data_IF_784024130362
#
_entry.id   IF_784024130362
#
_cell.length_a   1.000
_cell.length_b   1.000
_cell.length_c   1.000
_cell.angle_alpha   90.00
_cell.angle_beta   90.00
_cell.angle_gamma   90.00
#
_symmetry.space_group_name_H-M   'P 1'
#
loop_
_entity.id
_entity.type
_entity.pdbx_description
1 polymer ?
#
# COMPACT_ATOMS: atom_id res chain seq x y z
N UNK A 1 3.15 -35.01 0.64
CA UNK A 1 2.13 -34.21 1.43
C UNK A 1 2.15 -32.54 1.59
N UNK A 2 0.99 -32.18 0.84
CA UNK A 2 1.28 -30.97 1.39
C UNK A 2 0.87 -30.29 2.84
N UNK A 3 1.79 -29.25 3.50
CA UNK A 3 1.46 -29.32 5.24
C UNK A 3 0.51 -28.84 5.57
N UNK A 4 -0.25 -27.84 4.60
CA UNK A 4 -1.23 -27.45 4.83
C UNK A 4 -2.67 -28.17 3.79
N UNK A 5 -3.90 -28.10 4.95
CA UNK A 5 -4.90 -28.23 3.84
C UNK A 5 -5.25 -27.26 2.42
N UNK A 6 -5.31 -27.88 1.48
CA UNK A 6 -5.70 -27.31 0.13
C UNK A 6 -7.41 -27.41 0.34
N UNK A 7 -8.00 -26.40 -0.06
CA UNK A 7 -9.30 -26.18 -1.11
C UNK A 7 -10.12 -27.90 -1.34
N UNK A 8 -11.19 -27.59 -1.72
CA UNK A 8 -12.03 -28.82 -1.84
C UNK A 8 -11.54 -29.48 -2.82
N UNK A 9 -11.14 -28.49 -3.76
CA UNK A 9 -10.87 -28.55 -5.44
C UNK A 9 -9.39 -29.05 -5.26
N UNK A 10 -8.88 -29.11 -4.69
CA UNK A 10 -7.35 -29.90 -4.70
C UNK A 10 -6.39 -28.88 -4.75
N UNK A 11 -6.32 -27.73 -5.44
CA UNK A 11 -5.43 -26.43 -5.42
C UNK A 11 -6.76 -24.55 -5.71
N UNK A 12 -5.38 -24.09 -4.98
CA UNK A 12 -5.90 -22.65 -4.82
C UNK A 12 -6.37 -22.07 -6.27
N UNK A 13 -5.84 -22.37 -7.28
CA UNK A 13 -6.01 -21.75 -8.69
C UNK A 13 -7.44 -22.36 -8.50
N UNK A 14 -8.31 -23.67 -9.07
CA UNK A 14 -9.25 -24.29 -9.34
C UNK A 14 -9.99 -23.77 -8.29
N UNK A 15 -9.48 -23.68 -7.02
CA UNK A 15 -10.59 -22.84 -5.78
C UNK A 15 -11.07 -21.20 -6.30
N UNK A 16 -10.38 -20.61 -7.30
CA UNK A 16 -10.76 -19.56 -8.02
C UNK A 16 -11.25 -19.59 -9.85
N UNK A 17 -11.87 -20.76 -10.25
CA UNK A 17 -11.54 -21.36 -11.62
C UNK A 17 -11.86 -19.36 -12.71
N UNK A 18 -12.42 -18.30 -12.12
CA UNK A 18 -12.05 -17.24 -12.95
C UNK A 18 -11.14 -17.16 -13.64
N UNK A 19 -10.26 -17.04 -12.57
CA UNK A 19 -8.52 -16.50 -12.83
C UNK A 19 -8.00 -17.70 -14.14
N UNK A 20 -8.44 -18.70 -14.41
CA UNK A 20 -8.08 -19.99 -15.28
C UNK A 20 -6.77 -20.01 -14.22
N UNK A 21 -6.14 -21.74 -15.25
CA UNK A 21 -4.68 -22.36 -15.05
C UNK A 21 -3.85 -22.48 -15.51
N UNK A 22 -4.09 -21.63 -16.74
CA UNK A 22 -3.23 -21.23 -18.29
C UNK A 22 -2.41 -20.09 -17.89
N UNK A 23 -1.21 -19.92 -19.05
CA UNK A 23 -0.05 -19.00 -18.62
C UNK A 23 -1.19 -17.73 -18.87
N UNK A 24 -0.33 -16.82 -18.10
CA UNK A 24 -0.35 -15.39 -17.54
C UNK A 24 0.11 -14.20 -18.80
N UNK A 25 -0.04 -13.26 -19.16
CA UNK A 25 0.74 -12.41 -19.75
C UNK A 25 1.00 -11.38 -18.62
N UNK A 26 1.91 -10.16 -18.73
CA UNK A 26 2.64 -9.56 -17.90
C UNK A 26 2.78 -8.06 -18.83
N UNK A 27 1.90 -7.83 -19.97
CA UNK A 27 1.63 -6.73 -20.98
C UNK A 27 1.65 -5.66 -20.41
N UNK A 28 0.48 -5.54 -19.33
CA UNK A 28 0.09 -4.29 -17.94
C UNK A 28 0.66 -3.96 -17.55
N UNK A 29 1.94 -4.56 -16.94
CA UNK A 29 3.07 -4.68 -16.54
C UNK A 29 4.24 -3.87 -17.49
N UNK A 30 3.96 -3.54 -19.01
CA UNK A 30 5.11 -2.77 -19.47
C UNK A 30 4.22 -2.11 -20.77
N UNK A 31 2.95 -2.11 -21.24
CA UNK A 31 2.36 -1.16 -22.35
C UNK A 31 2.35 0.28 -21.46
N UNK A 32 3.11 1.35 -22.19
CA UNK A 32 2.68 2.79 -21.87
C UNK A 32 1.33 2.89 -22.48
N UNK A 33 0.43 2.36 -23.31
CA UNK A 33 -0.91 2.74 -23.54
C UNK A 33 -1.95 1.93 -22.47
N UNK A 34 -1.57 0.94 -22.08
CA UNK A 34 -2.01 0.63 -20.79
C UNK A 34 -1.80 1.34 -19.69
N UNK A 35 -0.83 1.67 -19.21
CA UNK A 35 -0.86 2.53 -18.40
C UNK A 35 -1.59 3.89 -18.15
N UNK A 36 -1.36 4.39 -19.21
CA UNK A 36 -2.41 5.85 -19.22
C UNK A 36 -3.86 5.32 -18.89
N UNK A 37 -4.17 4.01 -19.70
CA UNK A 37 -5.78 3.35 -19.06
C UNK A 37 -5.87 3.03 -17.60
N UNK A 38 -5.14 2.27 -17.04
CA UNK A 38 -4.81 1.96 -15.34
C UNK A 38 -4.81 3.58 -14.49
N UNK A 39 -4.47 4.30 -15.21
CA UNK A 39 -4.17 5.99 -14.54
C UNK A 39 -5.87 6.64 -14.38
N UNK A 40 -6.29 6.29 -15.09
CA UNK A 40 -7.95 6.61 -15.25
C UNK A 40 -8.64 5.65 -14.63
N UNK A 41 -8.41 4.64 -15.04
CA UNK A 41 -9.53 3.44 -14.65
C UNK A 41 -9.00 3.11 -13.34
N UNK A 42 -8.40 2.77 -12.89
CA UNK A 42 -7.78 2.05 -10.87
C UNK A 42 -7.51 3.65 -10.35
N UNK A 43 -6.43 4.12 -10.65
CA UNK A 43 -6.12 5.19 -9.19
C UNK A 43 -6.58 6.25 -9.30
N UNK A 44 -7.56 6.76 -10.13
CA UNK A 44 -8.65 7.94 -10.57
C UNK A 44 -9.91 7.54 -9.50
N UNK A 45 -10.44 6.32 -9.64
CA UNK A 45 -10.96 5.69 -9.14
C UNK A 45 -11.59 4.97 -8.00
N UNK A 46 -10.20 4.16 -8.04
CA UNK A 46 -10.16 3.21 -6.46
C UNK A 46 -10.12 4.31 -4.91
N UNK A 47 -10.39 3.57 -3.65
CA UNK A 47 -10.17 4.72 -2.86
C UNK A 47 -8.53 4.19 -2.75
N UNK A 48 -7.49 5.32 -2.60
CA UNK A 48 -6.15 4.98 -2.34
C UNK A 48 -5.95 5.62 -0.86
N UNK A 49 -4.95 4.42 -0.26
CA UNK A 49 -4.37 4.88 0.94
C UNK A 49 -2.97 6.12 1.31
N UNK A 50 -3.21 7.23 1.26
CA UNK A 50 -2.47 8.45 1.31
C UNK A 50 -1.70 8.90 2.60
N UNK A 51 -2.04 7.85 3.92
CA UNK A 51 -1.34 8.02 5.30
C UNK A 51 -2.43 7.50 6.39
N UNK A 52 -1.66 8.25 7.56
CA UNK A 52 -2.22 7.66 8.79
C UNK A 52 -2.62 8.70 9.86
N UNK A 53 -3.79 8.78 10.66
CA UNK A 53 -4.29 9.61 11.24
C UNK A 53 -3.23 10.29 12.31
N UNK A 54 -2.30 9.25 12.48
CA UNK A 54 -0.37 10.14 13.60
C UNK A 54 0.02 11.10 12.56
N UNK A 55 -0.33 11.14 11.11
CA UNK A 55 0.40 12.34 10.55
C UNK A 55 -0.88 13.63 10.52
N UNK A 56 -1.85 13.63 11.57
CA UNK A 56 -2.56 14.78 11.61
C UNK A 56 -2.62 14.52 13.13
N UNK A 57 -1.52 15.10 14.10
CA UNK A 57 -1.64 14.73 15.59
C UNK A 57 -2.85 15.85 16.20
N UNK A 58 -2.93 17.22 15.48
CA UNK A 58 -3.90 18.14 16.43
C UNK A 58 -4.44 18.71 15.34
N UNK A 59 -5.86 19.57 15.38
CA UNK A 59 -6.37 21.02 14.39
C UNK A 59 -5.55 21.80 14.07
N UNK A 60 -5.78 21.24 12.64
CA UNK A 60 -4.98 22.06 11.65
C UNK A 60 -3.77 21.73 11.60
N UNK A 61 -3.54 20.40 12.18
CA UNK A 61 -2.39 19.67 10.87
C UNK A 61 -2.60 19.35 9.56
N UNK A 62 -2.10 19.27 8.39
CA UNK A 62 -1.78 18.64 7.69
C UNK A 62 -0.22 18.30 6.95
N UNK A 63 -0.82 17.38 5.68
CA UNK A 63 0.11 16.64 4.81
C UNK A 63 -0.20 16.96 3.33
N UNK A 64 0.57 17.29 2.14
CA UNK A 64 0.40 17.15 0.76
C UNK A 64 0.63 15.46 0.42
N UNK A 65 0.64 15.03 -0.47
CA UNK A 65 0.68 13.97 -1.28
C UNK A 65 0.26 14.46 -3.00
N UNK A 66 1.84 14.49 -3.57
CA UNK A 66 2.18 13.78 -4.90
C UNK A 66 1.61 12.26 -5.17
N UNK A 67 0.43 12.34 -6.71
CA UNK A 67 -0.01 11.58 -6.83
C UNK A 67 0.22 11.64 -8.17
N UNK A 68 1.85 11.19 -9.00
CA UNK A 68 2.08 11.25 -9.94
C UNK A 68 1.10 10.35 -10.89
N UNK A 69 0.85 9.22 -10.75
CA UNK A 69 -0.17 8.45 -11.56
C UNK A 69 -1.37 9.26 -12.11
N UNK A 70 -1.77 9.87 -11.10
CA UNK A 70 -2.79 10.79 -10.99
C UNK A 70 -2.74 11.86 -11.63
N UNK A 71 -1.43 12.33 -11.71
CA UNK A 71 -1.03 13.97 -12.25
C UNK A 71 -1.39 15.06 -11.55
N UNK A 72 -1.36 14.66 -9.93
CA UNK A 72 -2.13 15.76 -8.87
C UNK A 72 -1.41 15.71 -7.82
N UNK A 73 -2.01 16.51 -7.20
CA UNK A 73 -1.34 16.82 -5.77
C UNK A 73 -2.71 17.45 -4.29
N UNK A 74 -2.82 16.62 -3.85
CA UNK A 74 -3.67 17.15 -2.54
C UNK A 74 -3.31 17.52 -1.45
N UNK A 75 -3.86 18.10 -0.90
CA UNK A 75 -3.45 18.33 0.90
C UNK A 75 -4.61 17.54 1.71
N UNK A 76 -4.37 17.43 2.47
CA UNK A 76 -5.05 16.44 3.67
C UNK A 76 -4.55 17.21 5.21
N UNK A 77 -6.14 17.27 5.70
CA UNK A 77 -5.95 18.50 7.29
C UNK A 77 -7.04 17.66 7.91
N UNK A 78 -6.74 17.82 9.13
CA UNK A 78 -7.67 18.03 10.23
C UNK A 78 -7.82 19.11 10.39
N UNK A 79 -9.56 19.48 10.31
CA UNK A 79 -10.04 20.31 10.66
C UNK A 79 -10.72 20.29 12.52
N UNK A 80 -10.93 21.53 12.39
CA UNK A 80 -11.80 22.06 14.07
C UNK A 80 -12.85 21.43 14.52
N UNK A 81 -13.41 20.87 13.46
CA UNK A 81 -14.64 19.63 14.16
C UNK A 81 -14.03 18.54 14.30
N UNK A 82 -12.82 18.39 14.48
CA UNK A 82 -12.05 16.65 14.17
C UNK A 82 -12.09 15.61 12.68
N UNK A 83 -12.77 16.51 12.13
CA UNK A 83 -12.83 15.72 10.72
C UNK A 83 -11.29 16.06 9.76
N UNK A 84 -11.14 14.81 9.26
CA UNK A 84 -10.38 15.01 8.54
C UNK A 84 -10.83 14.98 6.54
N UNK A 85 -9.98 15.40 6.21
CA UNK A 85 -10.60 16.24 4.72
C UNK A 85 -9.36 16.43 3.65
N UNK A 86 -9.75 15.50 2.29
CA UNK A 86 -8.63 16.31 1.10
C UNK A 86 -9.34 17.45 0.16
N UNK A 87 -8.42 18.22 -0.21
CA UNK A 87 -8.81 18.87 -1.07
C UNK A 87 -7.42 19.03 -2.46
N UNK A 88 -7.75 19.19 -3.73
CA UNK A 88 -7.06 19.33 -4.70
C UNK A 88 -5.71 20.56 -4.22
N UNK A 89 -4.56 20.54 -4.35
CA UNK A 89 -3.58 21.50 -3.81
C UNK A 89 -3.54 22.44 -4.87
N UNK A 90 -4.50 23.20 -4.98
CA UNK A 90 -4.78 24.25 -6.07
C UNK A 90 -5.52 25.60 -5.81
N UNK A 91 -4.90 26.62 -5.87
CA UNK A 91 -6.13 28.03 -5.47
C UNK A 91 -6.82 27.86 -6.44
N UNK A 92 -7.74 28.27 -6.16
CA UNK A 92 -8.77 28.57 -7.01
C UNK A 92 -8.93 29.92 -8.00
N UNK A 93 -7.94 30.75 -7.57
CA UNK A 93 -7.84 32.06 -8.37
C UNK A 93 -6.94 32.16 -9.63
N UNK A 94 -6.02 31.57 -9.90
CA UNK A 94 -5.08 31.52 -11.14
C UNK A 94 -4.35 30.05 -11.03
N UNK A 95 -4.78 29.49 -10.24
CA UNK A 95 -4.23 27.67 -10.69
C UNK A 95 -2.81 27.37 -9.59
N UNK A 96 -2.40 28.39 -8.85
CA UNK A 96 -1.30 28.18 -8.42
C UNK A 96 -1.12 27.04 -7.06
N UNK A 97 0.03 26.21 -6.98
CA UNK A 97 0.28 25.53 -5.65
C UNK A 97 -0.08 26.04 -4.88
N UNK A 98 -1.12 25.45 -3.70
CA UNK A 98 -1.66 26.21 -2.72
C UNK A 98 -0.82 25.88 -1.61
N UNK A 99 -0.25 24.83 -1.46
CA UNK A 99 0.48 24.67 -0.07
C UNK A 99 1.66 23.57 -0.45
N UNK A 100 3.24 24.24 -0.68
CA UNK A 100 4.45 23.35 -1.01
C UNK A 100 5.15 24.80 0.14
N UNK A 101 6.46 24.26 -0.25
CA UNK A 101 8.14 25.37 0.15
C UNK A 101 8.79 25.76 -0.55
N UNK A 102 9.97 25.30 -1.09
CA UNK A 102 10.94 25.98 -1.80
C UNK A 102 10.97 25.60 -3.38
N UNK A 103 10.43 23.80 -3.21
CA UNK A 103 10.23 23.08 -4.24
C UNK A 103 8.74 22.50 -4.38
N UNK A 104 7.90 23.02 -5.59
CA UNK A 104 6.81 22.74 -5.44
C UNK A 104 6.30 21.38 -5.89
N UNK A 105 7.31 20.56 -6.15
CA UNK A 105 7.09 19.16 -6.38
C UNK A 105 7.29 18.02 -5.09
N UNK A 106 7.73 19.03 -4.26
CA UNK A 106 7.78 17.81 -2.47
C UNK A 106 6.37 18.14 -1.96
N UNK A 107 6.36 16.55 -1.41
CA UNK A 107 5.60 16.59 -0.29
C UNK A 107 5.66 17.47 1.28
N UNK A 108 4.94 18.31 1.62
CA UNK A 108 5.38 19.04 2.34
C UNK A 108 3.97 18.81 4.34
N UNK A 109 4.41 18.53 5.31
CA UNK A 109 3.52 18.67 6.30
C UNK A 109 3.94 19.37 7.27
N UNK A 110 3.11 20.33 8.18
CA UNK A 110 2.61 21.18 9.13
C UNK A 110 1.60 21.37 9.95
N UNK A 111 1.22 22.68 10.19
CA UNK A 111 -0.31 22.78 11.06
C UNK A 111 -0.41 24.36 10.56
N UNK A 112 -1.74 24.66 9.72
CA UNK A 112 -2.43 26.15 9.83
C UNK A 112 -3.60 26.45 10.52
N UNK A 113 -3.51 27.46 10.59
CA UNK A 113 -5.11 27.61 11.33
C UNK A 113 -6.09 27.79 9.97
N UNK A 114 -5.46 28.28 8.48
CA UNK A 114 -6.18 28.65 7.53
C UNK A 114 -5.02 28.31 6.39
N UNK A 115 -4.97 28.07 4.82
CA UNK A 115 -4.54 27.62 4.37
C UNK A 115 -4.29 29.59 3.44
N UNK A 116 -3.16 29.68 2.74
CA UNK A 116 -3.05 30.74 2.35
C UNK A 116 -2.23 30.79 1.09
N UNK A 117 -2.57 31.07 -0.04
CA UNK A 117 -2.06 31.20 -1.26
C UNK A 117 -0.71 32.26 -1.30
N UNK A 118 0.44 31.16 -1.72
CA UNK A 118 1.64 32.25 -1.44
C UNK A 118 1.32 33.45 -2.79
N UNK A 119 0.75 33.17 -4.31
CA UNK A 119 1.16 34.21 -5.02
C UNK A 119 0.13 35.53 -4.78
N UNK A 120 -0.76 35.22 -4.48
CA UNK A 120 -2.00 36.51 -4.50
C UNK A 120 -2.59 36.57 -2.90
N UNK A 121 -2.46 35.90 -2.11
CA UNK A 121 -2.88 36.47 -0.73
C UNK A 121 -4.52 35.24 -0.39
N UNK A 122 -4.88 35.05 -1.55
CA UNK A 122 -6.40 34.58 -1.14
C UNK A 122 -5.85 33.13 0.03
N UNK A 123 -7.18 33.20 0.96
CA UNK A 123 -6.81 32.60 1.87
C UNK A 123 -8.13 31.32 2.07
N UNK A 124 -8.19 30.30 2.32
CA UNK A 124 -9.06 29.17 2.50
C UNK A 124 -9.25 28.46 4.23
N UNK A 125 -9.98 27.98 4.61
CA UNK A 125 -10.21 27.92 5.90
C UNK A 125 -9.70 26.36 5.95
N UNK A 126 -10.16 25.77 6.82
CA UNK A 126 -9.65 24.21 6.80
C UNK A 126 -11.15 23.10 6.44
N UNK A 127 -11.83 23.76 5.79
CA UNK A 127 -13.25 23.41 5.59
C UNK A 127 -13.16 23.64 3.84
N UNK A 128 -11.97 24.64 3.19
CA UNK A 128 -11.78 24.80 2.26
C UNK A 128 -12.81 26.35 1.78
N UNK A 129 -13.81 26.66 2.53
CA UNK A 129 -14.06 27.93 1.97
C UNK A 129 -13.19 29.16 1.90
N UNK A 130 -13.17 29.34 0.59
CA UNK A 130 -12.40 31.12 0.53
C UNK A 130 -13.24 32.04 1.71
N UNK A 131 -12.09 32.18 2.20
CA UNK A 131 -12.65 33.44 3.18
C UNK A 131 -11.81 35.00 3.35
N UNK A 132 -10.86 34.29 2.17
CA UNK A 132 -10.16 35.97 1.92
C UNK A 132 -9.88 35.99 0.62
N UNK A 133 -10.43 37.13 0.10
CA UNK A 133 -9.58 37.85 -1.19
C UNK A 133 -9.24 39.04 -1.19
N UNK A 134 -8.07 39.11 -1.86
CA UNK A 134 -7.16 40.73 -2.26
C UNK A 134 -8.05 41.51 -3.09
N UNK A 135 -8.03 42.54 -2.39
CA UNK A 135 -8.87 43.80 -3.42
C UNK A 135 -10.06 42.97 -4.07
N UNK A 136 -11.30 42.54 -3.08
CA UNK A 136 -12.31 42.07 -3.60
C UNK A 136 -13.13 42.58 -4.80
N UNK A 137 -13.18 44.05 -4.37
CA UNK A 137 -14.00 44.72 -4.86
C UNK A 137 -13.70 45.53 -6.52
N UNK A 138 -12.09 44.77 -7.09
CA UNK A 138 -11.58 45.15 -8.51
C UNK A 138 -12.82 43.86 -9.14
N UNK A 139 -13.05 43.08 -8.81
CA UNK A 139 -13.61 41.50 -9.37
C UNK A 139 -15.04 41.96 -9.74
N UNK A 140 -15.13 42.27 -10.94
CA UNK A 140 -16.67 41.91 -11.33
C UNK A 140 -17.73 40.83 -10.90
N UNK A 141 -18.39 41.15 -10.09
CA UNK A 141 -19.24 39.98 -9.11
C UNK A 141 -18.97 38.50 -8.93
N UNK A 142 -17.78 38.97 -8.14
CA UNK A 142 -17.15 37.63 -7.60
C UNK A 142 -18.00 36.68 -6.63
N UNK A 143 -18.26 36.02 -6.49
CA UNK A 143 -19.42 35.10 -5.62
C UNK A 143 -18.31 34.05 -5.18
N UNK A 144 -17.74 34.85 -3.86
CA UNK A 144 -16.34 33.35 -2.99
C UNK A 144 -17.00 32.53 -2.57
N UNK A 145 -18.72 31.84 -2.47
CA UNK A 145 -18.80 30.93 -2.28
C UNK A 145 -18.99 29.60 -3.04
N UNK A 146 -18.14 30.45 -4.71
CA UNK A 146 -17.85 29.32 -5.89
C UNK A 146 -16.43 29.33 -6.10
N UNK A 147 -16.04 29.46 -5.24
CA UNK A 147 -14.62 29.26 -5.70
C UNK A 147 -13.68 29.07 -3.99
N UNK A 148 -14.20 28.29 -2.92
CA UNK A 148 -13.52 27.07 -1.97
C UNK A 148 -12.86 26.14 -2.84
N UNK A 149 -12.00 25.42 -2.40
CA UNK A 149 -11.27 24.45 -2.55
C UNK A 149 -11.95 23.29 -3.28
N UNK A 150 -11.34 22.52 -4.27
CA UNK A 150 -11.90 21.19 -4.64
C UNK A 150 -11.90 20.44 -3.73
N UNK A 151 -13.19 19.85 -3.35
CA UNK A 151 -12.83 18.58 -2.62
C UNK A 151 -12.06 17.01 -3.31
N UNK A 152 -12.06 16.49 -2.37
CA UNK A 152 -11.23 15.05 -2.70
C UNK A 152 -11.97 13.88 -1.82
N UNK A 153 -12.85 12.95 -2.19
CA UNK A 153 -13.30 12.11 -1.39
C UNK A 153 -12.38 11.72 -0.22
N UNK A 154 -12.95 11.45 0.59
CA UNK A 154 -11.63 11.59 1.79
C UNK A 154 -12.50 10.43 3.03
N UNK A 155 -11.96 9.31 3.70
CA UNK A 155 -12.42 8.56 4.81
C UNK A 155 -11.75 8.01 5.41
N UNK A 156 -11.79 7.51 6.91
CA UNK A 156 -10.38 6.72 7.30
C UNK A 156 -11.19 5.50 8.38
N UNK A 157 -10.72 4.45 8.01
CA UNK A 157 -10.96 3.17 8.54
C UNK A 157 -9.74 2.64 9.07
N UNK A 158 -10.01 2.52 10.44
CA UNK A 158 -8.97 1.93 11.58
C UNK A 158 -7.76 2.60 11.84
N UNK A 159 -7.51 4.08 11.48
CA UNK A 159 -6.56 5.21 11.56
C UNK A 159 -5.83 5.12 10.24
N UNK A 160 -6.23 4.79 8.94
CA UNK A 160 -5.54 4.80 7.81
C UNK A 160 -6.69 5.29 7.15
N UNK A 161 -6.07 6.29 6.03
CA UNK A 161 -6.72 7.80 5.56
C UNK A 161 -6.78 7.19 4.26
N UNK A 162 -7.82 6.77 3.64
CA UNK A 162 -7.92 6.99 2.05
C UNK A 162 -8.75 7.98 1.57
N UNK A 163 -7.93 7.86 0.42
CA UNK A 163 -9.23 9.20 -1.02
C UNK A 163 -9.46 8.70 -1.38
N UNK A 164 -10.54 9.02 -2.69
CA UNK A 164 -10.66 8.92 -4.36
C UNK A 164 -10.89 9.89 -4.61
N UNK A 165 -10.55 9.98 -6.47
CA UNK A 165 -9.91 10.73 -6.77
C UNK A 165 -11.82 11.38 -7.84
N UNK A 166 -12.32 10.49 -7.59
CA UNK A 166 -13.85 10.30 -8.51
C UNK A 166 -14.85 11.23 -8.21
N UNK A 167 -15.25 12.06 -8.28
CA UNK A 167 -15.94 12.83 -7.58
C UNK A 167 -17.50 12.41 -7.05
N UNK A 168 -17.76 11.37 -7.78
CA UNK A 168 -18.75 10.09 -7.33
C UNK A 168 -18.67 8.83 -7.49
N UNK A 169 -17.63 8.17 -6.36
CA UNK A 169 -17.15 7.00 -5.84
C UNK A 169 -18.14 6.01 -5.95
N UNK A 170 -17.56 4.63 -6.60
CA UNK A 170 -18.86 3.93 -7.20
C UNK A 170 -18.99 3.02 -5.54
N UNK A 171 -18.15 2.99 -4.66
CA UNK A 171 -18.49 2.64 -3.38
C UNK A 171 -18.17 3.37 -2.10
N UNK A 172 -18.84 3.96 -1.09
CA UNK A 172 -17.87 3.95 0.56
C UNK A 172 -16.44 3.70 0.61
N UNK A 173 -15.59 4.01 1.10
CA UNK A 173 -14.70 3.24 1.86
C UNK A 173 -15.32 2.07 2.30
N UNK A 174 -15.74 1.80 3.00
CA UNK A 174 -16.20 0.57 3.57
C UNK A 174 -16.78 -0.55 3.05
N UNK A 175 -17.56 -0.24 1.65
CA UNK A 175 -18.30 -1.01 0.86
C UNK A 175 -16.87 -1.55 0.24
N UNK A 176 -15.95 -0.43 -0.11
CA UNK A 176 -14.62 -0.49 -1.12
C UNK A 176 -13.80 -2.10 -0.41
N UNK A 177 -13.70 -1.59 0.81
CA UNK A 177 -12.63 -2.90 2.10
C UNK A 177 -13.30 -4.36 1.66
N UNK A 178 -14.17 -4.41 1.97
CA UNK A 178 -14.43 -5.14 1.78
C UNK A 178 -15.12 -6.20 3.27
N UNK A 179 -15.45 -7.49 3.05
CA UNK A 179 -15.82 -8.00 4.83
C UNK A 179 -14.34 -8.74 5.26
N UNK A 180 -13.36 -9.03 4.42
CA UNK A 180 -12.35 -9.22 4.07
C UNK A 180 -11.15 -8.66 5.02
N UNK A 181 -11.17 -7.28 4.75
CA UNK A 181 -10.14 -6.13 5.70
C UNK A 181 -11.46 -5.70 6.57
N UNK A 182 -12.37 -6.22 6.37
CA UNK A 182 -13.39 -5.10 8.39
C UNK A 182 -13.27 -5.89 9.27
N UNK A 183 -12.96 -7.28 8.80
CA UNK A 183 -12.34 -8.21 9.33
C UNK A 183 -11.46 -7.90 10.87
N UNK A 184 -10.52 -6.84 10.37
CA UNK A 184 -9.80 -6.18 11.45
C UNK A 184 -10.51 -5.21 11.93
N UNK A 185 -11.32 -4.17 11.89
CA UNK A 185 -11.83 -3.44 12.26
C UNK A 185 -11.46 -3.21 13.86
N UNK A 186 -11.01 -4.22 14.87
CA UNK A 186 -10.81 -4.96 16.13
C UNK A 186 -9.52 -4.55 16.22
N UNK A 187 -8.46 -4.29 15.18
CA UNK A 187 -6.64 -4.57 15.19
C UNK A 187 -6.38 -3.79 15.59
N UNK A 188 -5.51 -3.63 16.48
CA UNK A 188 -5.18 -2.24 17.74
C UNK A 188 -4.25 -1.67 16.67
N UNK A 189 -4.24 -1.36 15.07
CA UNK A 189 -3.49 -0.30 14.58
C UNK A 189 -2.99 1.02 15.16
N UNK A 190 -3.69 1.59 16.09
CA UNK A 190 -3.79 2.73 16.66
C UNK A 190 -2.78 2.54 18.18
N UNK A 191 -2.41 1.51 18.46
CA UNK A 191 -1.53 1.71 19.20
C UNK A 191 0.05 1.06 19.20
N UNK A 192 0.20 1.27 17.71
CA UNK A 192 1.20 0.77 17.24
C UNK A 192 2.07 2.40 16.37
N UNK A 193 2.05 2.88 17.43
CA UNK A 193 2.49 4.40 16.62
C UNK A 193 4.16 4.92 16.72
N UNK A 194 4.87 3.94 16.61
CA UNK A 194 6.40 4.05 16.47
C UNK A 194 6.80 3.46 15.47
N UNK A 195 6.84 4.33 14.78
CA UNK A 195 6.92 4.31 12.94
C UNK A 195 8.69 4.41 12.40
N UNK A 196 9.14 3.33 11.58
CA UNK A 196 10.12 3.38 10.96
C UNK A 196 9.95 3.86 9.64
N UNK A 197 10.25 4.52 8.45
CA UNK A 197 10.23 4.91 7.03
C UNK A 197 10.90 4.88 6.31
N UNK A 198 10.49 4.41 5.12
CA UNK A 198 11.83 4.14 3.90
C UNK A 198 10.77 4.54 2.87
N UNK A 199 11.63 4.99 1.76
CA UNK A 199 11.13 5.81 0.47
C UNK A 199 12.28 4.85 -0.72
N UNK A 200 12.13 4.13 -1.60
CA UNK A 200 12.50 3.67 -2.87
C UNK A 200 11.41 4.71 -3.81
N UNK A 201 12.38 4.60 -5.25
CA UNK A 201 12.47 4.77 -6.69
C UNK A 201 12.77 3.28 -7.24
N UNK A 202 11.96 2.94 -8.00
CA UNK A 202 12.00 1.59 -8.48
C UNK A 202 12.17 1.88 -10.09
N UNK A 203 12.85 0.55 -10.55
CA UNK A 203 13.24 0.77 -11.98
C UNK A 203 12.13 -0.60 -12.49
N UNK A 204 10.90 -0.53 -11.72
CA UNK A 204 9.81 -1.64 -12.28
C UNK A 204 8.67 -1.22 -12.23
N UNK A 205 7.57 -1.72 -12.79
CA UNK A 205 5.93 -1.50 -12.43
C UNK A 205 6.01 -2.11 -10.95
N UNK A 206 4.76 -1.45 -11.13
CA UNK A 206 4.29 -1.21 -9.40
C UNK A 206 3.50 -2.89 -9.33
N UNK A 207 3.10 -3.29 -10.09
CA UNK A 207 2.23 -4.86 -9.96
C UNK A 207 3.41 -5.99 -9.96
N UNK A 208 4.37 -6.15 -10.48
CA UNK A 208 5.50 -6.76 -10.45
C UNK A 208 6.00 -6.48 -8.67
N UNK A 209 6.53 -5.08 -8.59
CA UNK A 209 7.04 -5.45 -7.61
C UNK A 209 5.95 -5.82 -6.50
N UNK A 210 4.81 -5.86 -6.40
CA UNK A 210 3.66 -6.03 -5.42
C UNK A 210 3.78 -7.75 -5.56
N UNK A 211 3.29 -8.44 -6.87
CA UNK A 211 3.75 -9.66 -6.74
C UNK A 211 4.79 -10.43 -5.67
N UNK A 212 6.06 -9.81 -5.61
CA UNK A 212 6.97 -10.29 -4.94
C UNK A 212 6.83 -10.21 -3.50
N UNK A 213 5.36 -9.76 -3.04
CA UNK A 213 4.81 -10.07 -1.68
C UNK A 213 3.70 -10.67 -1.23
N UNK A 214 3.49 -10.53 -2.51
CA UNK A 214 2.09 -11.77 -2.24
C UNK A 214 1.98 -13.22 -2.51
N UNK A 215 3.69 -13.41 -3.07
CA UNK A 215 3.63 -14.73 -2.88
C UNK A 215 5.24 -15.28 -2.46
N UNK A 216 5.38 -16.60 -2.02
CA UNK A 216 6.89 -17.33 -0.98
C UNK A 216 7.23 -17.84 -1.99
N UNK A 217 7.01 -17.71 -3.18
CA UNK A 217 8.33 -18.85 -4.04
C UNK A 217 9.19 -18.96 -4.62
N UNK A 218 9.59 -17.51 -4.24
CA UNK A 218 11.13 -17.07 -4.38
C UNK A 218 12.02 -17.38 -3.29
N UNK A 219 11.54 -17.50 -2.05
CA UNK A 219 11.90 -17.31 -0.46
C UNK A 219 12.99 -18.53 -0.07
N UNK A 220 12.78 -19.21 -0.82
CA UNK A 220 13.98 -20.28 -0.55
C UNK A 220 15.14 -20.16 -0.76
N UNK A 221 14.76 -19.64 -2.38
CA UNK A 221 15.98 -19.32 -3.73
C UNK A 221 16.74 -17.96 -3.41
N UNK A 222 16.01 -17.24 -3.29
CA UNK A 222 16.28 -15.72 -3.23
C UNK A 222 16.96 -15.06 -1.77
N UNK A 223 16.89 -15.46 -0.42
CA UNK A 223 16.97 -15.20 0.58
C UNK A 223 17.75 -15.99 1.05
N UNK A 224 18.98 -16.49 0.56
CA UNK A 224 19.86 -18.11 0.37
C UNK A 224 20.85 -17.40 1.95
N UNK A 225 20.36 -15.97 2.21
CA UNK A 225 21.63 -16.17 3.44
C UNK A 225 21.00 -16.23 4.98
N UNK A 226 19.91 -15.96 4.84
CA UNK A 226 18.77 -15.43 5.63
C UNK A 226 17.95 -17.06 6.45
N UNK A 227 17.52 -17.69 5.26
CA UNK A 227 16.67 -19.08 5.07
C UNK A 227 17.78 -20.15 5.63
N UNK A 228 17.48 -20.68 6.56
CA UNK A 228 18.69 -21.82 6.79
C UNK A 228 18.85 -23.05 5.91
N UNK A 229 20.37 -23.18 5.87
CA UNK A 229 20.71 -24.81 4.71
C UNK A 229 19.35 -26.15 4.95
N UNK A 230 18.95 -26.08 6.07
CA UNK A 230 18.26 -27.29 6.87
C UNK A 230 16.32 -27.12 6.00
N UNK A 231 16.46 -26.00 5.69
CA UNK A 231 15.16 -25.10 5.12
C UNK A 231 15.26 -25.51 3.64
N UNK A 232 16.37 -25.06 2.84
CA UNK A 232 16.48 -24.90 1.39
C UNK A 232 16.92 -26.15 0.85
N UNK A 233 16.09 -27.22 1.39
CA UNK A 233 16.00 -28.67 0.97
C UNK A 233 15.57 -28.29 -0.61
N UNK A 234 16.04 -28.70 -1.74
CA UNK A 234 15.56 -28.18 -3.16
C UNK A 234 14.24 -29.21 -3.40
N UNK A 235 13.78 -29.92 -2.52
CA UNK A 235 12.38 -30.86 -2.56
C UNK A 235 11.62 -30.15 -1.25
N UNK A 236 11.71 -29.36 -0.56
CA UNK A 236 11.23 -28.78 0.57
C UNK A 236 10.48 -27.41 0.20
N UNK A 237 8.90 -27.73 -0.38
CA UNK A 237 8.10 -26.06 -0.55
C UNK A 237 8.26 -25.39 0.43
N UNK A 238 8.46 -24.31 0.27
CA UNK A 238 8.07 -22.90 0.97
C UNK A 238 6.71 -23.06 0.96
N UNK A 239 5.63 -23.53 1.11
CA UNK A 239 4.35 -23.61 1.28
C UNK A 239 3.15 -21.98 1.87
N UNK A 240 2.79 -21.83 1.76
CA UNK A 240 2.25 -20.60 2.01
C UNK A 240 0.74 -21.89 2.62
N UNK A 241 0.09 -21.35 3.81
CA UNK A 241 -0.84 -22.13 4.71
C UNK A 241 -2.27 -21.69 3.92
N UNK A 242 -2.44 -20.55 3.47
CA UNK A 242 -3.58 -20.10 2.93
C UNK A 242 -3.88 -18.79 1.90
N UNK A 243 -4.34 -19.01 0.93
CA UNK A 243 -4.83 -17.72 0.33
C UNK A 243 -6.54 -16.99 0.52
N UNK A 244 -6.32 -16.17 0.17
CA UNK A 244 -7.79 -15.55 0.34
C UNK A 244 -8.24 -14.38 -0.95
N UNK A 245 -8.92 -14.46 -1.53
CA UNK A 245 -9.50 -13.20 -2.18
C UNK A 245 -11.00 -12.71 -2.08
N UNK A 246 -10.96 -11.68 -1.92
CA UNK A 246 -12.55 -10.42 -1.56
C UNK A 246 -12.72 -9.53 -2.36
N UNK A 247 -13.41 -9.41 -3.83
CA UNK A 247 -13.01 -8.55 -4.68
C UNK A 247 -11.75 -8.42 -5.37
N UNK A 248 -11.64 -6.91 -5.00
CA UNK A 248 -9.92 -6.85 -5.91
C UNK A 248 -8.76 -6.94 -4.51
N UNK A 249 -8.96 -7.22 -3.41
CA UNK A 249 -8.28 -7.54 -2.21
C UNK A 249 -8.02 -9.15 -2.26
N UNK A 250 -6.73 -9.46 -1.65
CA UNK A 250 -6.46 -10.46 -1.47
C UNK A 250 -5.80 -10.25 -0.16
N UNK A 251 -5.96 -11.34 0.74
CA UNK A 251 -4.35 -11.76 1.27
C UNK A 251 -3.78 -12.88 1.35
N UNK A 252 -2.57 -13.64 2.11
CA UNK A 252 -2.01 -14.52 2.54
C UNK A 252 -1.46 -14.70 3.31
N UNK A 253 -1.53 -16.12 3.79
CA UNK A 253 -1.29 -16.42 5.65
C UNK A 253 0.25 -17.29 5.53
N UNK A 254 1.10 -16.98 6.05
CA UNK A 254 2.37 -17.93 6.05
C UNK A 254 2.84 -18.76 7.29
N UNK A 255 3.22 -19.71 7.61
CA UNK A 255 3.73 -20.16 8.56
C UNK A 255 5.26 -19.42 9.17
N UNK A 256 5.54 -19.24 10.30
CA UNK A 256 6.92 -18.73 10.76
C UNK A 256 7.29 -19.41 12.21
N UNK A 257 8.40 -20.04 11.41
CA UNK A 257 9.01 -21.03 12.98
C UNK A 257 9.60 -19.51 13.64
N UNK A 258 9.52 -19.37 14.83
CA UNK A 258 9.86 -17.81 15.67
C UNK A 258 11.57 -18.14 15.33
N UNK A 259 12.33 -17.05 14.82
CA UNK A 259 13.49 -17.34 14.37
C UNK A 259 14.97 -17.57 15.98
N UNK A 260 14.88 -17.19 17.00
CA UNK A 260 15.41 -17.18 18.06
C UNK A 260 14.88 -19.46 18.33
N UNK A 261 14.45 -19.94 17.66
CA UNK A 261 14.40 -21.06 17.85
C UNK A 261 15.31 -21.99 16.89
N UNK A 262 15.69 -21.35 15.97
CA UNK A 262 16.91 -21.90 14.95
C UNK A 262 18.39 -21.56 15.73
N UNK A 263 19.43 -22.53 14.84
CA UNK A 263 20.71 -23.08 15.51
C UNK A 263 20.91 -21.21 15.49
N UNK A 264 21.96 -20.57 16.03
CA UNK A 264 23.20 -19.45 15.85
C UNK A 264 23.49 -19.04 15.24
N UNK A 265 24.18 -20.46 14.37
CA UNK A 265 24.48 -20.13 12.98
C UNK A 265 23.84 -19.83 11.89
N UNK A 266 22.49 -19.43 11.65
CA UNK A 266 21.26 -18.98 11.41
C UNK A 266 20.69 -17.33 11.37
N UNK A 267 21.29 -16.87 12.41
CA UNK A 267 21.23 -15.47 13.35
C UNK A 267 22.63 -14.77 12.83
N UNK A 268 22.57 -13.71 12.51
CA UNK A 268 23.38 -12.64 12.41
C UNK A 268 23.57 -12.14 14.30
N UNK A 269 24.99 -12.18 14.20
CA UNK A 269 25.02 -11.68 16.01
C UNK A 269 24.60 -10.55 16.50
N UNK A 270 24.17 -9.73 15.83
CA UNK A 270 23.00 -8.70 16.18
C UNK A 270 21.89 -8.75 16.28
N UNK A 271 21.26 -10.02 15.78
CA UNK A 271 19.97 -10.28 16.21
C UNK A 271 19.96 -11.41 17.37
N UNK A 272 20.96 -11.95 17.94
CA UNK A 272 21.32 -12.77 18.91
C UNK A 272 21.12 -11.73 20.28
N UNK A 273 22.30 -10.72 20.21
CA UNK A 273 22.49 -9.91 21.51
C UNK A 273 20.86 -8.79 21.73
N UNK A 274 20.64 -8.57 20.77
CA UNK A 274 19.30 -7.27 20.43
C UNK A 274 18.20 -8.35 21.07
N UNK A 275 18.13 -9.40 20.54
CA UNK A 275 16.73 -10.08 20.21
C UNK A 275 15.54 -9.78 19.79
N UNK A 276 16.15 -8.97 18.51
CA UNK A 276 15.28 -8.87 17.42
C UNK A 276 15.84 -8.92 16.17
N UNK A 277 15.18 -9.45 14.70
CA UNK A 277 15.76 -9.40 13.60
C UNK A 277 14.54 -9.55 12.45
N UNK A 278 14.56 -10.61 11.30
CA UNK A 278 13.80 -9.95 10.31
C UNK A 278 11.96 -10.13 10.42
N UNK A 279 11.71 -10.91 11.40
CA UNK A 279 10.41 -11.10 12.16
C UNK A 279 10.08 -10.32 12.95
N UNK A 280 11.08 -9.53 13.39
CA UNK A 280 10.58 -8.54 14.57
C UNK A 280 11.49 -8.97 15.31
N UNK A 281 11.11 -7.82 16.84
CA UNK A 281 11.71 -8.26 18.62
C UNK A 281 11.04 -10.01 18.80
N UNK A 282 11.70 -10.50 19.69
CA UNK A 282 11.38 -11.50 20.34
C UNK A 282 10.76 -11.50 21.43
N UNK A 283 10.55 -10.25 21.84
CA UNK A 283 9.48 -9.73 22.78
C UNK A 283 8.56 -9.12 22.10
N UNK A 284 7.46 -9.14 21.92
CA UNK A 284 6.51 -8.49 21.10
C UNK A 284 4.88 -8.63 22.40
N UNK A 285 4.39 -7.47 22.76
CA UNK A 285 2.82 -7.52 23.64
C UNK A 285 2.40 -8.69 23.19
N UNK A 286 1.39 -9.19 23.78
CA UNK A 286 0.36 -10.33 23.09
C UNK A 286 -0.31 -9.63 22.09
N UNK A 287 -0.36 -10.76 21.25
CA UNK A 287 -0.73 -10.34 19.65
C UNK A 287 -2.36 -10.65 20.11
N UNK A 288 -2.75 -9.38 19.30
CA UNK A 288 -4.36 -9.55 19.28
C UNK A 288 -5.24 -10.15 18.13
N UNK A 289 -6.01 -11.19 18.58
CA UNK A 289 -6.16 -12.36 18.07
C UNK A 289 -7.53 -11.39 17.30
N UNK A 290 -7.47 -10.44 15.88
CA UNK A 290 -8.82 -10.12 15.40
C UNK A 290 -8.93 -11.27 14.03
N UNK A 291 -10.45 -11.45 14.12
CA UNK A 291 -11.61 -12.09 13.11
C UNK A 291 -11.07 -12.44 12.32
N UNK A 292 -10.41 -11.30 11.49
CA UNK A 292 -9.50 -11.48 10.12
C UNK A 292 -8.16 -11.96 9.72
N UNK A 293 -7.64 -11.96 11.06
CA UNK A 293 -5.97 -12.54 11.25
C UNK A 293 -6.04 -14.04 11.51
N UNK A 294 -4.86 -14.34 10.07
CA UNK A 294 -4.96 -15.60 10.50
C UNK A 294 -5.81 -16.85 9.68
N UNK A 295 -6.67 -16.42 8.90
CA UNK A 295 -8.12 -17.30 8.54
C UNK A 295 -7.99 -18.79 7.81
N UNK A 296 -6.60 -18.91 7.69
CA UNK A 296 -6.61 -20.45 7.81
C UNK A 296 -6.18 -21.15 8.82
N UNK A 297 -6.07 -20.47 9.55
CA UNK A 297 -5.36 -21.14 11.36
C UNK A 297 -4.42 -22.07 10.96
N UNK A 298 -3.18 -21.05 10.68
CA UNK A 298 -1.84 -21.72 10.35
C UNK A 298 -1.17 -21.71 11.97
N UNK A 299 -0.71 -22.61 12.05
CA UNK A 299 0.23 -23.11 12.84
C UNK A 299 1.60 -23.57 13.35
N UNK A 300 2.32 -23.10 13.29
CA UNK A 300 2.84 -21.86 14.03
C UNK A 300 2.45 -20.79 13.33
N UNK A 301 1.88 -19.62 13.59
CA UNK A 301 1.24 -18.35 12.13
C UNK A 301 2.82 -17.69 12.21
N UNK A 302 3.27 -17.02 11.73
CA UNK A 302 4.66 -16.17 11.28
C UNK A 302 3.68 -14.70 10.48
N UNK A 303 3.07 -14.57 9.76
CA UNK A 303 2.69 -12.92 9.10
C UNK A 303 1.51 -13.84 7.99
N UNK A 304 0.28 -12.65 8.19
CA UNK A 304 -1.12 -12.64 7.23
C UNK A 304 -0.46 -11.28 6.71
N UNK A 305 -0.45 -11.18 5.46
CA UNK A 305 -0.38 -10.55 4.56
C UNK A 305 -1.30 -9.87 3.56
N UNK A 306 -2.00 -8.78 3.46
CA UNK A 306 -3.23 -8.38 3.05
C UNK A 306 -2.74 -7.29 2.03
N UNK A 307 -3.23 -7.20 1.11
CA UNK A 307 -3.18 -6.54 -0.01
C UNK A 307 -4.46 -5.77 -0.80
N UNK A 308 -4.65 -4.61 -0.02
CA UNK A 308 -5.77 -3.79 -0.25
C UNK A 308 -5.59 -3.09 -1.68
N UNK A 309 -5.70 -3.38 -2.91
CA UNK A 309 -5.86 -2.68 -4.33
C UNK A 309 -6.50 -1.45 -4.15
N UNK A 310 -5.70 -0.69 -4.87
CA UNK A 310 -4.52 -0.85 -5.39
C UNK A 310 -2.93 -0.70 -4.60
N UNK A 311 -3.48 -0.17 -3.92
CA UNK A 311 -1.78 0.85 -3.60
C UNK A 311 -1.58 0.67 -2.24
N UNK A 312 -2.07 -0.49 -1.41
CA UNK A 312 -1.96 -0.71 -0.33
C UNK A 312 -1.58 -2.44 0.11
N UNK A 313 -0.39 -2.47 1.25
CA UNK A 313 -0.52 -3.80 2.15
C UNK A 313 -0.02 -3.59 2.89
N UNK A 314 -0.35 -4.33 4.01
CA UNK A 314 -0.95 -4.52 5.50
C UNK A 314 0.31 -6.20 5.74
N UNK A 315 1.31 -6.42 6.04
CA UNK A 315 1.76 -7.38 6.83
C UNK A 315 1.66 -7.10 8.40
N UNK A 316 0.98 -8.05 9.01
CA UNK A 316 0.61 -8.30 10.17
C UNK A 316 1.39 -9.11 10.92
N UNK A 317 2.61 -8.94 11.70
CA UNK A 317 3.36 -9.88 12.52
C UNK A 317 2.67 -9.85 14.12
N UNK A 318 3.26 -10.68 15.05
CA UNK A 318 3.02 -10.85 16.54
C UNK A 318 3.54 -9.63 17.05
N UNK A 319 2.52 -8.47 17.33
CA UNK A 319 2.70 -7.61 17.96
C UNK A 319 3.01 -6.51 17.41
N UNK A 320 3.63 -6.29 16.47
CA UNK A 320 3.54 -5.14 14.82
C UNK A 320 3.09 -5.71 13.65
N UNK A 321 3.28 -4.54 13.03
CA UNK A 321 3.00 -4.57 11.36
C UNK A 321 3.86 -3.83 10.75
N UNK A 322 3.96 -4.11 9.50
CA UNK A 322 4.74 -3.99 8.22
C UNK A 322 3.72 -3.14 7.13
N UNK A 323 3.84 -2.06 6.60
CA UNK A 323 2.92 -1.55 5.53
C UNK A 323 3.78 -0.90 4.52
N UNK A 324 3.41 -1.69 3.21
CA UNK A 324 3.83 -1.12 1.79
C UNK A 324 2.83 -0.17 0.56
N UNK A 325 3.46 0.85 0.48
CA UNK A 325 2.37 1.51 -0.44
C UNK A 325 3.40 1.32 -1.45
N UNK A 326 2.38 1.98 -3.00
CA UNK A 326 2.74 1.68 -4.46
C UNK A 326 2.32 3.09 -5.14
N UNK A 327 2.94 3.60 -5.50
CA UNK A 327 3.27 4.91 -6.30
C UNK A 327 3.23 5.33 -7.70
N UNK A 328 2.81 4.76 -8.78
CA UNK A 328 3.34 4.62 -9.76
C UNK A 328 3.77 5.74 -10.80
N UNK A 329 5.01 5.77 -11.45
CA UNK A 329 5.32 7.28 -12.12
C UNK A 329 5.30 7.11 -13.73
N UNK A 330 5.78 5.91 -13.85
CA UNK A 330 5.68 5.37 -15.26
C UNK A 330 4.99 3.87 -15.55
N UNK A 331 4.83 3.69 -16.84
CA UNK A 331 4.54 1.72 -16.99
C UNK A 331 5.65 1.45 -16.52
N UNK A 332 6.66 1.68 -15.99
CA UNK A 332 7.88 0.39 -15.40
C UNK A 332 8.74 1.30 -14.55
N UNK A 333 8.27 2.47 -14.02
CA UNK A 333 8.61 3.18 -12.25
C UNK A 333 7.88 3.17 -11.93
N UNK A 334 8.28 3.24 -10.25
CA UNK A 334 7.13 3.41 -9.61
C UNK A 334 8.12 3.75 -8.22
N UNK A 335 7.21 5.09 -7.03
CA UNK A 335 7.54 5.76 -6.03
C UNK A 335 7.40 4.33 -4.82
N UNK A 336 8.15 3.44 -3.69
CA UNK A 336 8.01 2.95 -2.99
C UNK A 336 7.73 3.57 -1.57
N UNK A 337 6.98 3.25 -1.03
CA UNK A 337 7.16 3.70 0.97
C UNK A 337 6.87 2.60 1.32
N UNK A 338 7.59 2.04 2.47
CA UNK A 338 7.39 1.23 3.78
C UNK A 338 7.49 1.60 5.32
N UNK A 339 6.57 1.39 5.82
CA UNK A 339 6.36 1.35 7.36
C UNK A 339 6.50 0.58 8.29
N UNK A 340 7.73 0.12 9.05
CA UNK A 340 7.50 -0.23 10.48
C UNK A 340 7.04 0.27 11.29
N UNK A 341 5.52 -0.50 11.91
CA UNK A 341 4.78 0.01 12.96
C UNK A 341 4.73 -0.79 14.14
N UNK A 342 5.33 -0.36 15.64
CA UNK A 342 5.35 -1.07 16.77
C UNK A 342 4.71 -0.20 17.82
N UNK A 343 4.36 -0.84 18.68
CA UNK A 343 4.05 -0.17 20.14
C UNK A 343 5.27 0.99 20.44
N UNK A 344 5.20 2.16 21.23
CA UNK A 344 6.01 2.98 21.85
C UNK A 344 6.77 2.19 22.38
N UNK A 345 8.30 2.38 22.35
CA UNK A 345 9.31 2.06 22.89
C UNK A 345 9.69 2.38 24.55
N UNK A 346 8.84 1.70 25.75
CA UNK A 346 9.09 2.45 26.45
C UNK A 346 10.81 2.18 27.47
N UNK A 347 11.68 1.44 26.57
CA UNK A 347 12.88 1.64 27.42
C UNK A 347 13.95 1.73 26.27
N UNK A 348 15.32 2.10 26.39
CA UNK A 348 16.59 2.07 25.11
C UNK A 348 15.87 0.79 24.74
N UNK A 349 16.17 -0.54 25.24
CA UNK A 349 16.55 -1.52 25.18
C UNK A 349 14.94 -2.10 23.73
N UNK A 350 14.19 -1.76 24.30
CA UNK A 350 13.18 -2.07 22.95
C UNK A 350 13.02 -1.41 21.75
N UNK A 351 13.61 0.16 21.85
CA UNK A 351 14.04 0.72 20.82
C UNK A 351 15.05 0.57 19.73
N UNK A 352 16.01 0.08 20.54
CA UNK A 352 17.25 -0.96 19.65
C UNK A 352 16.69 -2.32 18.83
N UNK A 353 15.83 -2.78 19.78
CA UNK A 353 14.75 -3.70 19.34
C UNK A 353 14.45 -3.51 17.95
N UNK A 354 13.03 -2.28 17.91
CA UNK A 354 12.61 -1.98 17.10
C UNK A 354 13.73 -1.15 15.70
N UNK A 355 14.82 -0.56 15.98
CA UNK A 355 15.98 -0.50 14.98
C UNK A 355 16.02 -1.15 14.37
N UNK A 356 16.64 -2.36 15.23
CA UNK A 356 17.34 -3.47 14.21
C UNK A 356 16.65 -4.43 13.43
N UNK A 357 15.09 -4.92 13.98
CA UNK A 357 14.27 -5.46 13.24
C UNK A 357 14.12 -4.31 12.29
N UNK A 358 13.60 -3.43 12.14
CA UNK A 358 13.38 -2.11 10.97
C UNK A 358 14.89 -2.12 10.10
N UNK A 359 15.50 -2.31 10.79
CA UNK A 359 17.07 -2.45 9.54
C UNK A 359 17.32 -3.95 8.47
N UNK A 360 17.09 -4.79 9.62
CA UNK A 360 17.06 -6.06 9.32
C UNK A 360 16.20 -6.58 8.20
N UNK A 361 14.77 -5.78 8.42
CA UNK A 361 13.68 -5.93 7.53
C UNK A 361 14.02 -5.22 5.95
N UNK A 362 15.03 -4.11 5.93
CA UNK A 362 15.15 -3.01 5.03
C UNK A 362 16.02 -4.13 4.49
N UNK A 363 16.50 -4.59 4.68
CA UNK A 363 17.81 -5.76 3.76
C UNK A 363 17.64 -6.73 3.56
N UNK A 364 16.24 -7.55 3.69
CA UNK A 364 15.72 -8.55 2.71
C UNK A 364 14.80 -7.68 2.02
N UNK A 365 14.11 -6.75 2.25
CA UNK A 365 13.22 -5.98 0.93
C UNK A 365 14.02 -5.20 0.24
N UNK A 366 15.35 -5.25 0.21
CA UNK A 366 16.38 -4.69 -0.93
C UNK A 366 16.56 -6.12 -1.67
N UNK A 367 16.54 -7.30 -1.47
CA UNK A 367 16.92 -7.78 -2.12
C UNK A 367 15.86 -8.88 -2.78
N UNK A 368 14.75 -8.38 -2.62
CA UNK A 368 13.50 -8.17 -3.60
C UNK A 368 13.55 -7.22 -4.78
N UNK A 369 13.49 -5.86 -4.48
CA UNK A 369 14.39 -4.94 -5.10
C UNK A 369 14.75 -4.92 -6.16
N UNK A 370 16.11 -5.39 -5.63
CA UNK A 370 17.09 -5.87 -6.54
C UNK A 370 17.20 -6.70 -7.89
N UNK A 371 15.93 -7.66 -7.59
CA UNK A 371 15.41 -8.70 -8.57
C UNK A 371 14.83 -8.12 -9.58
N UNK A 372 13.97 -7.05 -9.43
CA UNK A 372 12.48 -6.81 -10.08
C UNK A 372 12.91 -5.91 -10.94
N UNK A 373 13.92 -5.00 -10.85
CA UNK A 373 14.17 -4.12 -12.01
C UNK A 373 14.74 -5.12 -13.07
N UNK A 374 15.61 -6.03 -13.35
CA UNK A 374 15.73 -7.37 -13.95
C UNK A 374 14.51 -7.75 -14.52
N UNK A 375 13.77 -8.44 -13.83
CA UNK A 375 12.41 -8.74 -14.30
C UNK A 375 11.55 -7.78 -15.32
N UNK A 376 11.95 -6.50 -15.00
CA UNK A 376 11.39 -5.47 -15.92
C UNK A 376 12.35 -5.12 -17.30
N UNK A 377 12.93 -5.40 -16.95
CA UNK A 377 13.83 -4.64 -18.19
C UNK A 377 13.90 -6.34 -19.38
N UNK A 378 13.74 -7.53 -19.05
CA UNK A 378 13.66 -8.77 -18.92
C UNK A 378 12.24 -8.21 -20.41
N UNK A 379 11.05 -8.22 -19.35
CA UNK A 379 9.52 -8.46 -19.75
C UNK A 379 9.80 -6.93 -21.10
N UNK A 380 10.29 -6.36 -20.73
CA UNK A 380 10.25 -5.00 -21.87
C UNK A 380 10.97 -5.75 -23.04
N UNK A 381 11.68 -6.69 -22.96
CA UNK A 381 11.85 -6.89 -24.53
C UNK A 381 11.22 -7.77 -25.34
N UNK A 382 9.78 -8.09 -24.52
CA UNK A 382 8.98 -8.63 -25.31
C UNK A 382 9.06 -9.71 -26.43
N UNK A 383 9.83 -10.57 -25.84
CA UNK A 383 10.57 -11.65 -26.61
C UNK A 383 8.90 -13.34 -26.38
N UNK A 384 8.67 -12.81 -25.36
CA UNK A 384 8.02 -13.84 -23.95
C UNK A 384 6.01 -13.43 -23.92
N UNK A 385 5.69 -14.09 -24.69
CA UNK A 385 3.78 -13.72 -24.32
C UNK A 385 2.98 -13.96 -23.54
N UNK A 386 3.27 -14.98 -23.08
CA UNK A 386 2.89 -15.67 -21.80
C UNK A 386 4.22 -16.67 -20.71
N UNK A 387 3.60 -16.39 -19.47
CA UNK A 387 4.44 -16.99 -18.24
C UNK A 387 3.49 -17.85 -17.46
N UNK A 388 3.85 -19.05 -17.18
CA UNK A 388 3.27 -20.28 -16.23
C UNK A 388 3.35 -19.46 -14.95
N UNK A 389 2.25 -20.19 -14.06
CA UNK A 389 2.35 -19.69 -12.90
C UNK A 389 2.26 -20.93 -12.30
N UNK A 390 2.72 -20.97 -10.97
CA UNK A 390 2.37 -21.83 -9.85
C UNK A 390 1.06 -21.74 -8.86
N UNK A 391 0.40 -22.75 -8.32
CA UNK A 391 -0.71 -23.04 -7.57
C UNK A 391 -0.57 -21.84 -6.34
N UNK A 392 1.46 -21.80 -6.14
CA UNK A 392 1.32 -20.47 -4.79
C UNK A 392 1.63 -19.20 -5.41
N UNK A 393 1.53 -18.98 -6.51
CA UNK A 393 1.64 -17.71 -7.37
C UNK A 393 -0.08 -17.26 -7.34
N UNK A 394 -1.11 -17.83 -7.29
CA UNK A 394 -2.55 -17.33 -7.42
C UNK A 394 -2.88 -15.67 -7.08
N UNK A 395 -2.22 -15.23 -6.34
CA UNK A 395 -2.45 -13.69 -5.90
C UNK A 395 -1.66 -13.04 -7.14
N UNK A 396 -0.63 -13.17 -7.73
CA UNK A 396 0.07 -12.67 -8.93
C UNK A 396 -0.94 -13.02 -9.90
N UNK A 397 -1.79 -14.06 -10.36
CA UNK A 397 -2.84 -13.90 -11.05
C UNK A 397 -3.78 -13.12 -11.17
N UNK A 398 -4.48 -13.15 -9.90
CA UNK A 398 -5.49 -12.29 -9.51
C UNK A 398 -4.93 -11.04 -9.69
N UNK A 399 -3.96 -9.71 -9.16
CA UNK A 399 -3.15 -8.85 -9.82
C UNK A 399 -3.66 -8.39 -11.25
N UNK A 400 -2.99 -8.90 -11.42
CA UNK A 400 -2.81 -8.92 -13.28
C UNK A 400 -4.47 -8.95 -14.31
N UNK A 401 -5.21 -9.94 -13.18
CA UNK A 401 -6.80 -10.09 -13.36
C UNK A 401 -7.47 -8.82 -13.36
N UNK A 402 -7.31 -8.27 -11.92
CA UNK A 402 -8.14 -7.28 -11.42
C UNK A 402 -7.70 -5.92 -11.98
N UNK A 403 -6.19 -5.89 -12.84
CA UNK A 403 -5.65 -4.62 -13.40
C UNK A 403 -6.35 -4.41 -14.66
N UNK A 404 -6.35 -5.49 -15.08
CA UNK A 404 -7.12 -5.88 -16.44
C UNK A 404 -8.52 -5.25 -16.62
N UNK A 405 -9.12 -6.13 -16.01
CA UNK A 405 -10.13 -6.36 -15.59
C UNK A 405 -11.16 -4.68 -15.30
N UNK A 406 -10.15 -4.18 -14.44
CA UNK A 406 -10.94 -2.62 -14.02
C UNK A 406 -11.03 -1.57 -15.53
N UNK A 407 -9.76 -1.93 -16.30
CA UNK A 407 -9.47 -1.08 -17.52
C UNK A 407 -10.31 -1.49 -18.22
N UNK A 408 -10.94 -2.54 -18.42
CA UNK A 408 -12.00 -3.13 -19.82
C UNK A 408 -13.49 -2.94 -18.99
N UNK A 409 -13.40 -2.86 -17.99
CA UNK A 409 -14.70 -1.84 -17.25
C UNK A 409 -14.56 -0.94 -17.75
N UNK A 410 -13.72 0.00 -17.01
CA UNK A 410 -13.69 1.28 -17.77
C UNK A 410 -13.69 1.52 -19.12
N UNK A 411 -12.87 1.00 -19.98
CA UNK A 411 -13.38 0.98 -21.45
C UNK A 411 -14.41 0.79 -21.98
N UNK A 412 -15.26 -0.05 -21.25
CA UNK A 412 -17.08 -0.32 -21.89
C UNK A 412 -18.01 0.70 -21.36
N UNK A 413 -17.61 1.36 -20.06
CA UNK A 413 -18.37 2.57 -19.61
C UNK A 413 -18.44 3.69 -20.56
N UNK A 414 -17.23 3.25 -21.14
CA UNK A 414 -17.13 4.91 -22.03
C UNK A 414 -16.45 4.67 -23.32
N UNK A 415 -17.56 3.64 -24.18
CA UNK A 415 -17.85 3.14 -25.40
C UNK A 415 -19.25 3.51 -25.85
N UNK A 416 -18.97 4.06 -26.86
CA UNK A 416 -20.64 5.01 -27.51
C UNK A 416 -21.70 4.12 -27.20
N UNK A 417 -22.78 4.36 -26.02
CA UNK A 417 -23.84 3.55 -26.69
C UNK A 417 -24.22 3.50 -28.13
N UNK A 418 -24.54 2.53 -28.43
CA UNK A 418 -24.55 2.56 -30.31
C UNK A 418 -24.90 3.65 -30.95
N UNK A 419 -23.96 3.77 -31.74
CA UNK A 419 -24.88 4.31 -33.12
C UNK A 419 -25.83 3.25 -34.22
#
# INVERSE_FOLDING_TARGET
>A
MAKWPKPAEGSWTEHYPQLGTGPISFRDSISPEFYELEREAVFKRAWLNVGRIEDLPRVGSYFTKEIDVAKTSVVVVKGRDQQIRAFYNVCRHRGNKLVWNDFPSEEVKGTCRQFTCKYHGWRYDLKGDLTFVQQEGEFFGLDSARYGLKPVNCDVWNGFIFINLDPEPRWSLREFLGPMITALDDYPFGLMTERYEFEAHNNSNWKIFADAFQEYYHVPSLHSQQVPSAVRQPNATFECGHFQIDGPHRLVSTAGTRRWLLDPEYMYPVERVTRSGLVGPWRTPETHQSVGLNPGGIEPWGITNFQIFPNLEILIYHGWYLLYRYWPTSHNTHKFEAYNAFHPATTVRERIEHEVASVVLKEFALQDAGMLGGTQAALEYDVVDDYPLSDQEILVRHLHHEAVKWVEQYKAERAPVGV
#
